data_IF_972388856195
#
_entry.id   IF_972388856195
#
_cell.length_a   1.000
_cell.length_b   1.000
_cell.length_c   1.000
_cell.angle_alpha   90.00
_cell.angle_beta   90.00
_cell.angle_gamma   90.00
#
_symmetry.space_group_name_H-M   'P 1'
#
loop_
_entity.id
_entity.type
_entity.pdbx_description
1 polymer ?
#
# COMPACT_ATOMS: atom_id res chain seq x y z
N UNK A 1 3.10 7.48 15.78
CA UNK A 1 4.06 6.83 16.48
C UNK A 1 5.48 6.79 16.41
N UNK A 2 6.32 7.16 16.98
CA UNK A 2 7.99 7.53 16.71
C UNK A 2 8.85 6.41 16.35
N UNK A 3 9.85 7.07 15.78
CA UNK A 3 10.92 5.74 15.71
C UNK A 3 11.68 5.20 16.55
N UNK A 4 11.40 5.23 17.65
CA UNK A 4 11.70 4.51 18.93
C UNK A 4 10.47 3.93 18.96
N UNK A 5 9.50 3.87 19.19
CA UNK A 5 8.29 2.84 19.26
C UNK A 5 7.86 1.99 18.30
N UNK A 6 8.46 2.59 17.42
CA UNK A 6 8.10 1.19 15.96
C UNK A 6 9.61 0.44 16.26
N UNK A 7 10.67 0.63 16.53
CA UNK A 7 11.65 -0.36 16.74
C UNK A 7 11.70 -1.24 18.02
N UNK A 8 10.51 -0.70 19.15
CA UNK A 8 10.24 -1.84 20.17
C UNK A 8 8.98 -2.56 19.93
N UNK A 9 7.87 -1.71 18.77
CA UNK A 9 7.37 -3.01 17.98
C UNK A 9 7.48 -4.02 17.14
N UNK A 10 8.82 -3.67 16.34
CA UNK A 10 9.21 -4.36 15.57
C UNK A 10 10.13 -5.84 16.36
N UNK A 11 10.47 -5.17 17.61
CA UNK A 11 11.08 -6.61 18.69
C UNK A 11 9.83 -7.37 19.08
N UNK A 12 9.13 -6.60 19.69
CA UNK A 12 7.59 -7.49 20.08
C UNK A 12 7.38 -8.03 18.87
N UNK A 13 7.22 -8.10 17.59
CA UNK A 13 6.66 -8.87 16.41
C UNK A 13 7.70 -10.30 16.40
N UNK A 14 9.17 -9.86 16.35
CA UNK A 14 10.04 -11.01 16.13
C UNK A 14 10.06 -12.07 17.67
N UNK A 15 9.64 -11.23 18.64
CA UNK A 15 9.28 -12.60 20.22
C UNK A 15 7.94 -13.27 19.27
N UNK A 16 7.11 -12.56 18.69
CA UNK A 16 5.78 -13.40 18.65
C UNK A 16 5.78 -14.06 17.58
N UNK A 17 6.50 -13.94 16.29
CA UNK A 17 6.96 -14.75 15.16
C UNK A 17 7.51 -16.21 15.54
N UNK A 18 8.67 -15.87 16.62
CA UNK A 18 9.36 -17.23 16.94
C UNK A 18 8.74 -18.06 17.74
N UNK A 19 7.24 -17.84 17.91
CA UNK A 19 6.03 -18.59 18.71
C UNK A 19 5.39 -19.03 18.08
N UNK A 20 5.09 -18.55 16.49
CA UNK A 20 3.80 -18.42 15.48
C UNK A 20 4.57 -19.77 14.54
N UNK A 21 3.77 -21.05 14.86
CA UNK A 21 4.03 -22.07 13.39
C UNK A 21 3.57 -21.50 12.05
N UNK A 22 2.15 -21.37 12.13
CA UNK A 22 1.18 -21.03 10.64
C UNK A 22 1.34 -20.12 10.21
N UNK A 23 1.77 -18.99 11.16
CA UNK A 23 1.71 -17.35 10.88
C UNK A 23 2.62 -16.81 10.82
N UNK A 24 2.78 -15.61 9.62
CA UNK A 24 3.88 -14.64 10.60
C UNK A 24 3.52 -13.51 10.21
N UNK A 25 3.48 -12.18 11.19
CA UNK A 25 3.88 -10.64 10.90
C UNK A 25 4.76 -10.31 10.56
N UNK A 26 4.63 -9.43 9.37
CA UNK A 26 5.79 -9.07 8.66
C UNK A 26 5.68 -7.63 9.41
N UNK A 27 7.15 -7.21 9.57
CA UNK A 27 7.20 -5.84 10.54
C UNK A 27 7.00 -4.46 8.99
N UNK A 28 5.62 -4.38 9.46
CA UNK A 28 5.68 -3.02 8.42
C UNK A 28 5.21 -2.10 8.98
N UNK A 29 5.41 -1.14 7.78
CA UNK A 29 4.67 0.70 8.44
C UNK A 29 3.95 1.51 7.54
N UNK A 30 3.09 1.82 7.56
CA UNK A 30 2.06 3.18 6.67
C UNK A 30 3.03 4.10 7.02
N UNK A 31 3.66 4.80 5.93
CA UNK A 31 4.69 5.91 5.97
C UNK A 31 3.64 7.01 5.42
N UNK A 32 4.21 8.41 6.09
CA UNK A 32 3.62 9.14 5.24
C UNK A 32 4.11 9.50 4.54
N UNK A 33 3.95 9.82 3.26
CA UNK A 33 4.74 10.60 1.88
C UNK A 33 4.69 12.37 2.31
N UNK A 34 5.60 12.97 2.53
CA UNK A 34 5.97 14.09 2.52
C UNK A 34 5.53 15.35 1.44
N UNK A 35 4.80 16.80 1.37
CA UNK A 35 4.90 17.58 0.33
C UNK A 35 5.84 17.39 -0.77
N UNK A 36 7.22 17.41 -0.33
CA UNK A 36 8.42 17.23 -1.04
C UNK A 36 8.70 15.95 -1.74
N UNK A 37 7.90 14.97 -1.62
CA UNK A 37 8.15 13.75 -1.80
C UNK A 37 8.46 12.45 -1.05
N UNK A 38 9.21 13.25 -0.04
CA UNK A 38 9.69 12.39 0.83
C UNK A 38 9.05 11.29 1.59
N UNK A 39 9.88 9.90 2.33
CA UNK A 39 9.35 9.09 3.08
C UNK A 39 9.28 9.82 4.45
N UNK A 40 8.07 9.82 5.62
CA UNK A 40 8.61 10.47 6.87
C UNK A 40 9.44 9.66 7.96
N UNK A 41 10.19 8.56 7.61
CA UNK A 41 10.77 7.78 8.25
C UNK A 41 12.30 8.18 8.11
N UNK A 42 13.35 7.76 9.00
CA UNK A 42 14.76 8.10 8.66
C UNK A 42 15.08 6.72 7.58
N UNK A 43 15.90 6.72 6.97
CA UNK A 43 16.37 6.08 5.36
C UNK A 43 17.06 4.73 6.60
N UNK A 44 17.44 4.79 7.43
CA UNK A 44 18.39 3.75 8.41
C UNK A 44 16.82 2.53 8.89
N UNK A 45 16.10 3.38 9.52
CA UNK A 45 14.57 2.40 9.73
C UNK A 45 13.83 2.01 8.90
N UNK A 46 13.60 2.72 7.46
CA UNK A 46 12.87 1.89 6.32
C UNK A 46 13.97 0.90 5.70
N UNK A 47 15.02 0.62 6.08
CA UNK A 47 15.61 -0.44 5.29
C UNK A 47 15.55 -1.30 6.33
N UNK A 48 14.89 -1.43 7.93
CA UNK A 48 15.03 -2.46 9.24
C UNK A 48 13.44 -2.59 8.69
N UNK A 49 13.24 -2.32 8.13
CA UNK A 49 11.39 -2.68 7.57
C UNK A 49 11.20 -4.00 6.67
N UNK A 50 10.27 -5.04 6.72
CA UNK A 50 10.14 -5.70 6.19
C UNK A 50 9.14 -5.41 4.47
N UNK A 51 8.58 -4.60 4.86
CA UNK A 51 7.39 -4.18 4.05
C UNK A 51 6.57 -2.80 4.70
N UNK A 52 7.32 -1.38 3.44
CA UNK A 52 7.25 -0.27 3.66
C UNK A 52 5.77 0.07 2.72
N UNK A 53 4.76 0.39 3.44
CA UNK A 53 3.24 0.97 2.80
C UNK A 53 3.41 2.90 2.49
N UNK A 54 3.19 3.04 1.67
CA UNK A 54 3.15 5.14 1.63
C UNK A 54 2.25 5.57 1.25
N UNK A 55 2.03 6.39 1.50
CA UNK A 55 0.25 6.88 1.39
C UNK A 55 0.47 8.66 1.38
N UNK A 56 -0.32 9.32 0.93
CA UNK A 56 -0.58 10.99 1.71
C UNK A 56 -2.18 10.69 2.18
N UNK A 57 -1.80 11.67 3.41
CA UNK A 57 -2.00 11.88 4.45
C UNK A 57 -2.52 13.61 4.66
N UNK A 58 -1.77 14.55 4.13
CA UNK A 58 -1.59 15.74 4.13
C UNK A 58 -1.77 16.81 2.46
N UNK A 59 -1.72 18.16 2.60
CA UNK A 59 -1.51 18.92 1.77
C UNK A 59 -2.47 18.11 0.16
N UNK A 60 -3.82 17.49 0.74
CA UNK A 60 -4.78 17.02 -0.50
C UNK A 60 -5.53 17.73 -1.37
N UNK A 61 -5.34 19.09 -0.66
CA UNK A 61 -5.45 20.25 -2.12
C UNK A 61 -4.71 20.72 -3.09
N UNK A 62 -3.33 19.86 -3.37
CA UNK A 62 -2.50 20.68 -3.87
C UNK A 62 -3.24 20.08 -5.61
N UNK A 63 -2.11 20.96 -6.03
CA UNK A 63 -2.72 20.34 -8.09
C UNK A 63 -2.40 19.12 -8.73
N UNK A 64 -3.25 18.46 -9.54
CA UNK A 64 -2.79 17.29 -9.57
C UNK A 64 -1.17 16.88 -10.22
N UNK A 65 -0.48 17.80 -10.56
CA UNK A 65 1.04 17.22 -11.33
C UNK A 65 1.40 17.72 -10.04
N UNK A 66 1.36 18.71 -9.17
CA UNK A 66 2.27 18.67 -7.44
C UNK A 66 2.24 16.96 -6.89
N UNK A 67 0.39 16.89 -7.08
CA UNK A 67 0.43 15.15 -6.10
C UNK A 67 0.84 14.49 -6.87
N UNK A 68 0.98 14.45 -8.23
CA UNK A 68 1.70 13.10 -8.94
C UNK A 68 2.82 13.16 -9.09
N UNK A 69 3.71 14.27 -9.00
CA UNK A 69 5.74 14.35 -8.97
C UNK A 69 5.59 13.46 -7.86
N UNK A 70 4.93 14.27 -6.53
CA UNK A 70 5.63 14.05 -5.01
C UNK A 70 5.39 12.61 -4.99
N UNK A 71 3.78 11.42 -5.63
CA UNK A 71 4.30 10.05 -5.05
C UNK A 71 5.44 9.55 -6.20
N UNK A 72 5.36 9.85 -7.20
CA UNK A 72 6.72 9.55 -8.32
C UNK A 72 7.72 8.98 -7.34
N UNK A 73 8.21 10.55 -6.97
CA UNK A 73 9.26 11.11 -5.96
C UNK A 73 9.17 9.77 -4.82
N UNK A 74 8.30 9.74 -4.44
CA UNK A 74 8.69 8.32 -3.13
C UNK A 74 8.46 6.98 -3.84
N UNK A 75 8.17 6.89 -5.02
CA UNK A 75 8.24 5.61 -5.89
C UNK A 75 9.69 5.44 -5.86
N UNK A 76 10.03 6.64 -6.47
CA UNK A 76 11.37 6.61 -7.14
C UNK A 76 12.75 6.35 -6.03
N UNK A 77 12.50 6.64 -4.64
CA UNK A 77 13.54 6.55 -3.62
C UNK A 77 14.16 5.09 -3.32
N UNK A 78 13.19 4.17 -4.00
CA UNK A 78 13.59 3.13 -3.79
C UNK A 78 13.10 2.26 -2.21
N UNK A 79 12.62 2.87 -1.79
CA UNK A 79 12.00 2.75 0.02
C UNK A 79 10.87 1.98 0.15
N UNK A 80 10.43 1.99 -0.90
CA UNK A 80 8.45 1.75 -0.56
C UNK A 80 8.21 0.59 -1.16
N UNK A 81 7.08 -0.10 -1.15
CA UNK A 81 6.80 -1.41 -1.75
C UNK A 81 5.15 -1.76 -2.21
N UNK A 82 3.92 -0.32 -1.31
CA UNK A 82 3.05 -0.45 -1.96
C UNK A 82 2.72 0.84 -1.56
N UNK A 83 1.76 1.34 -2.67
CA UNK A 83 0.84 2.72 -3.01
C UNK A 83 -0.34 2.75 -1.86
N UNK A 84 -0.55 2.90 -0.74
CA UNK A 84 -1.80 2.71 -0.19
C UNK A 84 -2.75 3.38 -0.33
N UNK A 85 -4.52 3.01 -0.83
CA UNK A 85 -5.50 3.80 -0.60
C UNK A 85 -5.26 5.25 -1.96
N UNK A 86 -4.59 5.04 -3.39
CA UNK A 86 -4.07 5.43 -3.68
C UNK A 86 -4.87 7.26 -4.32
N UNK A 87 -6.08 7.21 -4.30
CA UNK A 87 -6.88 8.51 -4.51
C UNK A 87 -7.10 9.03 -2.82
N UNK A 88 -6.96 8.86 -1.92
CA UNK A 88 -7.58 9.06 -0.92
C UNK A 88 -8.70 9.26 -0.69
N UNK A 89 -9.54 8.85 -1.38
CA UNK A 89 -10.95 9.26 -1.08
C UNK A 89 -11.74 8.52 -0.10
N UNK A 90 -12.50 8.99 0.39
CA UNK A 90 -13.74 8.51 1.76
C UNK A 90 -15.06 8.98 0.83
N UNK A 91 -15.67 7.36 0.52
CA UNK A 91 -17.33 7.44 -0.07
C UNK A 91 -17.50 8.93 1.03
N UNK A 92 -18.86 9.52 0.30
CA UNK A 92 -19.64 10.41 0.73
C UNK A 92 -19.11 11.50 1.54
N UNK A 93 -17.44 11.54 1.87
CA UNK A 93 -17.49 12.66 2.71
C UNK A 93 -15.75 13.47 2.04
N UNK A 94 -15.11 12.64 1.63
CA UNK A 94 -14.11 13.10 0.87
C UNK A 94 -13.94 12.53 -0.85
N UNK A 95 -13.83 13.41 -1.68
CA UNK A 95 -13.86 13.08 -3.61
C UNK A 95 -11.87 12.83 -3.23
N UNK A 96 -11.92 12.15 -4.23
CA UNK A 96 -10.27 12.01 -4.68
C UNK A 96 -9.68 12.81 -5.03
N UNK A 97 -8.36 13.35 -4.15
CA UNK A 97 -7.74 14.46 -4.41
C UNK A 97 -7.18 14.05 -6.13
N UNK A 98 -6.71 15.59 -6.90
CA UNK A 98 -6.39 15.05 -8.15
C UNK A 98 -4.99 14.37 -8.35
N UNK A 99 -4.76 13.58 -8.99
CA UNK A 99 -3.64 12.71 -9.27
C UNK A 99 -3.65 11.60 -10.54
N UNK A 100 -2.57 11.57 -11.10
CA UNK A 100 -2.53 11.04 -12.88
C UNK A 100 -2.37 9.50 -12.29
N UNK A 101 -3.36 8.83 -12.33
CA UNK A 101 -3.15 7.52 -11.88
C UNK A 101 -2.67 6.95 -13.12
N UNK A 102 -3.14 7.39 -14.41
CA UNK A 102 -2.27 7.17 -15.66
C UNK A 102 -0.74 6.89 -15.61
N UNK A 103 -0.12 8.12 -14.66
CA UNK A 103 1.49 8.02 -14.61
C UNK A 103 1.90 7.44 -13.74
N UNK A 104 0.82 7.08 -12.44
CA UNK A 104 1.45 6.38 -11.48
C UNK A 104 1.30 4.69 -11.44
N UNK A 105 0.50 4.86 -12.42
CA UNK A 105 0.84 2.96 -13.06
C UNK A 105 1.37 2.48 -13.75
N UNK A 106 1.95 3.27 -14.68
CA UNK A 106 3.12 3.67 -15.30
C UNK A 106 4.31 3.47 -14.30
N UNK A 107 4.67 4.61 -13.54
CA UNK A 107 5.69 3.99 -12.62
C UNK A 107 5.79 3.05 -11.57
N UNK A 108 4.53 2.82 -11.21
CA UNK A 108 4.72 1.78 -10.35
C UNK A 108 4.83 0.37 -10.91
N UNK A 109 4.67 0.22 -12.41
CA UNK A 109 5.24 -0.72 -13.41
C UNK A 109 6.21 -0.86 -13.16
N UNK A 110 6.59 0.46 -13.55
CA UNK A 110 8.44 0.06 -13.79
C UNK A 110 9.40 0.53 -12.77
N UNK A 111 8.96 0.45 -11.64
CA UNK A 111 9.71 0.29 -10.36
C UNK A 111 9.31 -1.05 -9.23
N UNK A 112 8.48 -1.92 -9.84
CA UNK A 112 7.76 -2.90 -9.12
C UNK A 112 6.63 -2.26 -7.99
N UNK A 113 6.70 -1.24 -7.78
CA UNK A 113 5.55 -0.69 -6.29
C UNK A 113 4.38 -1.09 -6.78
N UNK A 114 3.66 -1.92 -5.70
CA UNK A 114 2.21 -2.50 -5.83
C UNK A 114 1.27 -0.90 -5.65
N UNK A 115 0.38 -1.23 -5.97
CA UNK A 115 -0.85 -0.01 -5.67
C UNK A 115 -1.90 -1.11 -4.87
N UNK A 116 -2.48 -0.45 -3.86
CA UNK A 116 -3.39 -0.53 -3.08
C UNK A 116 -5.07 -0.93 -3.36
N UNK A 117 -5.43 -2.24 -3.09
CA UNK A 117 -7.19 -2.02 -3.09
C UNK A 117 -7.69 -2.29 -1.93
N UNK A 118 -7.95 -0.94 -1.37
CA UNK A 118 -8.33 -1.05 -0.21
C UNK A 118 -9.51 -1.12 0.40
N UNK A 119 -10.65 -2.42 0.92
CA UNK A 119 -11.15 -3.04 1.40
C UNK A 119 -12.31 -2.27 2.60
N UNK A 120 -11.89 -1.55 2.93
CA UNK A 120 -12.14 -0.89 3.71
C UNK A 120 -13.45 0.02 2.97
N UNK A 121 -14.56 -0.26 3.74
CA UNK A 121 -16.18 0.21 3.41
C UNK A 121 -16.15 2.18 2.78
N UNK A 122 -15.62 2.51 3.64
CA UNK A 122 -16.01 3.91 3.09
C UNK A 122 -14.38 4.26 2.39
N UNK A 123 -13.30 3.57 2.07
CA UNK A 123 -12.60 4.11 1.11
C UNK A 123 -12.90 3.16 -0.64
N UNK A 124 -12.98 1.64 -0.34
CA UNK A 124 -13.12 1.03 -1.65
C UNK A 124 -11.87 1.38 -2.41
N UNK A 125 -10.76 1.93 -2.27
CA UNK A 125 -9.87 2.32 -3.03
C UNK A 125 -8.56 1.35 -3.47
N UNK A 126 -8.37 1.32 -4.53
CA UNK A 126 -8.89 1.73 -6.35
C UNK A 126 -10.65 1.14 -6.15
N UNK A 127 -10.90 1.84 -7.17
CA UNK A 127 -11.93 1.57 -7.96
C UNK A 127 -12.33 0.78 -8.97
N UNK A 128 -13.24 -0.22 -9.12
CA UNK A 128 -12.95 -1.31 -10.93
C UNK A 128 -12.16 -1.20 -12.00
N UNK A 129 -12.69 0.61 -11.99
CA UNK A 129 -12.54 0.77 -13.31
C UNK A 129 -10.68 1.07 -13.23
N UNK A 130 -9.94 1.53 -12.39
CA UNK A 130 -8.72 1.94 -11.71
C UNK A 130 -7.73 0.53 -12.28
N UNK A 131 -8.76 -0.34 -11.45
CA UNK A 131 -8.35 -1.91 -11.25
C UNK A 131 -8.02 -2.32 -12.23
N UNK A 132 -8.87 -2.23 -13.12
CA UNK A 132 -9.10 -3.07 -14.49
C UNK A 132 -7.84 -2.37 -15.52
N UNK A 133 -7.49 -0.83 -15.06
CA UNK A 133 -6.30 -0.14 -15.86
C UNK A 133 -5.28 -0.85 -15.67
N UNK A 134 -4.97 -1.19 -13.96
CA UNK A 134 -3.86 -1.45 -13.57
C UNK A 134 -3.35 -2.60 -14.14
N UNK A 135 -4.76 -3.38 -13.95
CA UNK A 135 -4.52 -5.28 -14.54
C UNK A 135 -4.06 -4.61 -16.02
N UNK A 136 -4.36 -4.40 -17.08
CA UNK A 136 -4.61 -3.85 -18.44
C UNK A 136 -2.38 -3.32 -18.48
N UNK A 137 -2.13 -2.58 -17.55
CA UNK A 137 -1.10 -2.24 -17.81
C UNK A 137 0.10 -3.09 -16.57
N UNK A 138 -0.35 -4.19 -16.20
CA UNK A 138 0.11 -5.65 -15.88
C UNK A 138 0.94 -5.01 -14.44
N UNK A 139 0.42 -3.94 -13.73
CA UNK A 139 1.07 -3.12 -12.44
C UNK A 139 0.42 -4.80 -11.43
N UNK A 140 1.15 -4.45 -10.22
CA UNK A 140 0.87 -5.48 -9.54
C UNK A 140 -0.21 -4.65 -8.19
N UNK A 141 -0.64 -5.75 -8.03
CA UNK A 141 -2.12 -5.16 -6.64
C UNK A 141 -1.65 -5.79 -5.48
N UNK A 142 -2.53 -5.64 -4.60
CA UNK A 142 -2.47 -6.08 -3.61
C UNK A 142 -3.67 -5.70 -2.49
N UNK A 143 -4.28 -6.22 -1.90
CA UNK A 143 -5.79 -6.18 -0.74
C UNK A 143 -5.55 -5.60 0.22
N UNK A 144 -5.87 -4.90 0.96
CA UNK A 144 -5.74 -4.23 2.06
C UNK A 144 -7.03 -4.00 2.87
N UNK A 145 -7.08 -4.37 3.82
CA UNK A 145 -8.66 -4.08 4.65
C UNK A 145 -8.74 -2.38 5.45
N UNK A 146 -7.88 -2.07 6.02
CA UNK A 146 -7.41 -0.47 6.98
C UNK A 146 -7.67 -0.86 8.31
N UNK A 147 -7.69 -2.44 8.91
CA UNK A 147 -7.80 -3.12 10.08
C UNK A 147 -7.45 -2.06 10.77
N UNK A 148 -8.67 -1.29 11.60
CA UNK A 148 -7.97 -0.96 13.36
C UNK A 148 -8.72 -1.12 13.96
N UNK A 149 -9.42 -2.17 13.90
CA UNK A 149 -10.16 -3.52 14.91
C UNK A 149 -10.38 -4.85 14.00
N UNK A 150 -11.10 -6.27 15.44
CA UNK A 150 -10.20 -7.44 14.44
C UNK A 150 -11.91 -7.80 13.63
N UNK A 151 -12.81 -7.14 13.69
CA UNK A 151 -13.75 -7.34 12.89
C UNK A 151 -13.66 -6.27 11.27
N UNK A 152 -12.59 -5.58 11.34
CA UNK A 152 -12.66 -4.75 10.10
C UNK A 152 -11.85 -6.09 9.15
N UNK A 153 -11.51 -7.01 9.81
CA UNK A 153 -10.58 -8.63 8.86
C UNK A 153 -11.76 -8.53 8.01
N UNK A 154 -12.91 -8.71 8.53
CA UNK A 154 -13.92 -9.48 7.64
C UNK A 154 -14.41 -8.22 6.08
N UNK A 155 -13.86 -7.06 6.05
CA UNK A 155 -14.00 -6.27 4.78
C UNK A 155 -13.44 -6.44 3.96
N UNK A 156 -12.33 -7.82 4.01
CA UNK A 156 -11.59 -8.33 2.51
C UNK A 156 -12.96 -8.57 1.65
N UNK A 157 -13.87 -9.28 2.04
CA UNK A 157 -15.00 -9.38 0.94
C UNK A 157 -15.07 -8.56 0.04
N UNK A 158 -14.80 -7.07 0.31
CA UNK A 158 -15.12 -6.50 -0.49
C UNK A 158 -14.28 -5.77 -0.83
N UNK A 159 -13.00 -5.83 -1.02
CA UNK A 159 -11.68 -5.85 -1.39
C UNK A 159 -11.74 -6.79 -2.71
N UNK A 160 -12.38 -8.62 -2.32
CA UNK A 160 -12.01 -9.25 -3.29
C UNK A 160 -13.19 -8.89 -4.49
N UNK A 161 -14.64 -8.37 -4.14
CA UNK A 161 -15.60 -7.97 -4.95
C UNK A 161 -15.64 -7.17 -5.70
N UNK A 162 -14.84 -6.09 -5.40
CA UNK A 162 -14.27 -4.91 -6.28
C UNK A 162 -13.01 -5.50 -7.09
N UNK A 163 -11.90 -6.01 -6.57
CA UNK A 163 -10.77 -6.67 -7.49
C UNK A 163 -11.39 -7.95 -8.89
N UNK A 164 -12.33 -8.34 -8.30
CA UNK A 164 -13.56 -9.01 -9.43
C UNK A 164 -14.12 -8.42 -10.37
N UNK A 165 -14.57 -6.76 -9.88
CA UNK A 165 -15.38 -6.50 -11.29
C UNK A 165 -13.87 -5.75 -11.71
N UNK A 166 -13.14 -5.21 -11.37
CA UNK A 166 -12.11 -4.51 -12.02
C UNK A 166 -11.10 -6.02 -13.20
N UNK A 167 -11.51 -7.17 -13.06
CA UNK A 167 -10.98 -8.43 -13.94
C UNK A 167 -9.58 -8.82 -13.64
N UNK A 168 -9.62 -8.40 -11.97
CA UNK A 168 -8.39 -8.77 -11.50
C UNK A 168 -8.03 -10.35 -11.21
N UNK A 169 -7.36 -11.15 -11.40
CA UNK A 169 -6.81 -12.48 -10.79
C UNK A 169 -6.00 -12.72 -9.95
N UNK A 170 -5.62 -13.91 -9.37
CA UNK A 170 -4.47 -14.17 -8.63
C UNK A 170 -3.51 -14.18 -8.88
N UNK A 171 -3.11 -13.86 -10.52
CA UNK A 171 -1.29 -13.14 -11.07
C UNK A 171 -1.08 -12.17 -10.65
N UNK A 172 -2.48 -10.97 -10.11
CA UNK A 172 -2.31 -9.87 -10.06
C UNK A 172 -1.70 -9.20 -9.25
N UNK A 173 -2.53 -10.62 -7.58
CA UNK A 173 -2.42 -9.86 -6.74
C UNK A 173 -1.42 -10.41 -5.80
N UNK A 174 -0.77 -9.68 -4.64
CA UNK A 174 0.48 -9.88 -3.50
C UNK A 174 0.21 -10.94 -2.75
N UNK A 175 -1.08 -10.73 -2.21
CA UNK A 175 -1.57 -11.67 -1.48
C UNK A 175 -1.89 -12.97 -1.41
N UNK A 176 -1.82 -13.55 -2.70
CA UNK A 176 -1.86 -14.84 -3.32
C UNK A 176 -0.29 -16.11 -3.82
N UNK A 177 0.43 -14.96 -3.69
CA UNK A 177 1.99 -14.85 -3.74
C UNK A 177 2.17 -16.32 -2.10
N UNK A 178 2.68 -17.53 -2.70
CA UNK A 178 3.35 -18.49 -1.50
C UNK A 178 4.40 -17.81 -0.59
N UNK A 179 4.18 -17.86 0.68
CA UNK A 179 5.66 -17.37 1.51
C UNK A 179 6.58 -16.94 1.05
N UNK A 180 7.50 -18.39 0.30
CA UNK A 180 8.46 -17.52 -0.49
C UNK A 180 8.70 -16.95 -1.31
N UNK A 181 7.60 -16.83 -2.24
CA UNK A 181 7.31 -15.82 -3.13
C UNK A 181 7.51 -14.52 -2.79
N UNK A 182 6.70 -14.27 -1.22
CA UNK A 182 5.92 -13.03 -1.08
C UNK A 182 7.62 -12.45 -0.07
N UNK A 183 8.45 -13.52 0.65
CA UNK A 183 9.41 -13.30 1.02
C UNK A 183 11.21 -12.79 -0.19
N UNK A 184 10.77 -13.42 -1.28
CA UNK A 184 11.56 -13.04 -2.25
C UNK A 184 11.20 -11.74 -3.03
N UNK A 185 9.82 -11.68 -2.46
CA UNK A 185 9.48 -10.25 -3.73
C UNK A 185 9.77 -9.16 -2.39
N UNK A 186 9.93 -9.62 -1.53
CA UNK A 186 10.68 -8.28 -0.38
C UNK A 186 11.78 -7.88 0.20
N UNK A 187 12.09 -9.32 -0.44
CA UNK A 187 13.75 -9.59 0.07
C UNK A 187 14.01 -9.66 1.37
N UNK A 188 12.72 -10.64 2.67
CA UNK A 188 12.69 -10.97 3.68
C UNK A 188 13.13 -12.31 3.93
#
# INVERSE_FOLDING_TARGET
MDEESLRKQMEEIDKLNSRLDDFRILKGAEVNITAEGNLDLSVGLLKELEVVLAGIHSGLRASKEAITKRVIKAMESGLMHILVHPTGRIINRRAPYEIDLGAIMETAKELDVALEVNAFPDRLDLRDVQIKSAVDKGVCLVLGTDSHNRNHLNYMRFGVDQARRGWCTKRNLINTLSPSELEKRFDI
#
